data_IF_688105230526
#
_entry.id   IF_688105230526
#
_cell.length_a   1.000
_cell.length_b   1.000
_cell.length_c   1.000
_cell.angle_alpha   90.00
_cell.angle_beta   90.00
_cell.angle_gamma   90.00
#
_symmetry.space_group_name_H-M   'P 1'
#
loop_
_entity.id
_entity.type
_entity.pdbx_description
1 polymer ?
#
# COMPACT_ATOMS: atom_id res chain seq x y z
N UNK A 1 -6.76 -17.54 -11.05
CA UNK A 1 -6.56 -18.30 -9.72
C UNK A 1 -6.50 -17.27 -8.67
N UNK A 2 -6.72 -15.99 -8.28
CA UNK A 2 -7.23 -15.10 -7.42
C UNK A 2 -7.60 -13.58 -8.30
N UNK A 3 -8.50 -12.64 -7.61
CA UNK A 3 -9.11 -11.53 -8.12
C UNK A 3 -8.68 -10.44 -7.03
N UNK A 4 -7.60 -10.02 -7.55
CA UNK A 4 -7.31 -8.46 -6.49
C UNK A 4 -8.06 -7.17 -7.18
N UNK A 5 -8.51 -6.25 -6.04
CA UNK A 5 -9.15 -5.40 -6.54
C UNK A 5 -8.06 -4.30 -7.21
N UNK A 6 -8.09 -3.72 -8.24
CA UNK A 6 -7.12 -2.79 -8.50
C UNK A 6 -7.81 -0.94 -8.23
N UNK A 7 -8.96 -0.74 -7.61
CA UNK A 7 -9.27 0.07 -7.71
C UNK A 7 -9.58 0.47 -5.80
N UNK A 8 -9.29 1.75 -5.46
CA UNK A 8 -9.76 1.98 -3.78
C UNK A 8 -11.38 2.05 -3.59
N UNK A 9 -11.92 2.37 -4.97
CA UNK A 9 -13.55 2.38 -5.15
C UNK A 9 -14.66 0.96 -4.78
N UNK A 10 -13.64 -0.23 -4.72
CA UNK A 10 -13.78 -1.27 -4.64
C UNK A 10 -13.67 -1.83 -3.45
N UNK A 11 -13.50 -0.82 -2.08
CA UNK A 11 -13.16 -1.28 -0.70
C UNK A 11 -14.58 -1.66 -0.02
N UNK A 12 -14.48 -2.48 0.37
CA UNK A 12 -15.66 -3.54 0.92
C UNK A 12 -16.41 -4.32 0.31
N UNK A 13 -16.01 -4.45 -0.77
CA UNK A 13 -16.99 -5.30 -2.21
C UNK A 13 -16.55 -6.50 -1.74
N UNK A 14 -15.15 -6.90 -1.11
CA UNK A 14 -14.68 -8.16 -1.39
C UNK A 14 -15.62 -9.43 -1.25
N UNK A 15 -16.08 -9.47 -0.09
CA UNK A 15 -17.37 -10.55 0.19
C UNK A 15 -18.39 -10.82 -0.40
N UNK A 16 -19.25 -9.65 -0.89
CA UNK A 16 -20.22 -9.56 -1.75
C UNK A 16 -19.79 -10.05 -2.90
N UNK A 17 -18.25 -9.56 -3.74
CA UNK A 17 -18.16 -10.31 -5.16
C UNK A 17 -17.78 -11.84 -4.88
N UNK A 18 -17.25 -12.26 -3.97
CA UNK A 18 -16.70 -13.55 -3.93
C UNK A 18 -17.91 -14.26 -3.44
N UNK A 19 -18.75 -13.90 -2.60
CA UNK A 19 -20.33 -14.90 -2.86
C UNK A 19 -21.03 -14.80 -4.34
N UNK A 20 -21.04 -13.68 -5.05
CA UNK A 20 -21.75 -13.67 -5.79
C UNK A 20 -20.40 -14.93 -7.25
N UNK A 21 -19.85 -15.05 -7.33
CA UNK A 21 -18.92 -15.90 -7.82
C UNK A 21 -19.10 -17.35 -7.12
N UNK A 22 -18.88 -17.50 -6.09
CA UNK A 22 -19.75 -18.81 -5.51
C UNK A 22 -20.68 -19.45 -6.19
N UNK A 23 -21.65 -18.65 -5.80
CA UNK A 23 -22.75 -18.61 -6.46
C UNK A 23 -23.17 -19.47 -8.04
N UNK A 24 -22.26 -19.08 -8.66
CA UNK A 24 -21.71 -19.20 -10.40
C UNK A 24 -20.88 -20.68 -10.06
N UNK A 25 -20.53 -21.36 -9.27
CA UNK A 25 -19.37 -22.50 -9.03
C UNK A 25 -18.35 -21.87 -9.07
N UNK A 26 -18.03 -20.88 -9.25
CA UNK A 26 -16.48 -20.08 -9.12
C UNK A 26 -15.85 -19.41 -8.34
N UNK A 27 -14.90 -20.46 -7.35
CA UNK A 27 -14.53 -20.35 -6.19
C UNK A 27 -13.45 -19.82 -6.14
N UNK A 28 -13.03 -18.49 -6.41
CA UNK A 28 -11.71 -17.21 -6.03
C UNK A 28 -11.62 -16.97 -4.97
N UNK A 29 -10.55 -16.59 -4.66
CA UNK A 29 -9.69 -15.66 -3.90
C UNK A 29 -10.25 -14.33 -4.38
N UNK A 30 -11.30 -13.53 -3.57
CA UNK A 30 -11.30 -12.14 -3.75
C UNK A 30 -10.11 -10.91 -2.51
N UNK A 31 -9.59 -10.47 -2.96
CA UNK A 31 -8.48 -9.80 -1.99
C UNK A 31 -8.92 -8.11 -2.36
N UNK A 32 -9.23 -8.05 -1.11
CA UNK A 32 -9.40 -6.39 -0.49
C UNK A 32 -7.94 -5.39 -0.41
N UNK A 33 -7.41 -4.28 -1.21
CA UNK A 33 -5.91 -4.30 -1.05
C UNK A 33 -6.25 -3.39 0.08
N UNK A 34 -6.94 -2.80 0.53
CA UNK A 34 -6.80 -1.70 1.91
C UNK A 34 -6.73 -2.60 3.14
N UNK A 35 -7.87 -3.39 3.49
CA UNK A 35 -7.34 -3.96 4.73
C UNK A 35 -5.95 -4.99 4.80
N UNK A 36 -5.39 -5.42 3.92
CA UNK A 36 -4.44 -6.45 3.28
C UNK A 36 -3.31 -5.18 3.78
N UNK A 37 -3.06 -4.04 3.08
CA UNK A 37 -2.24 -3.15 3.32
C UNK A 37 -1.96 -2.38 4.72
N UNK A 38 -3.28 -2.28 5.24
CA UNK A 38 -3.27 -1.60 6.45
C UNK A 38 -2.97 -2.93 7.63
N UNK A 39 -2.68 -3.96 7.18
CA UNK A 39 -2.13 -5.53 8.39
C UNK A 39 -0.66 -5.05 7.93
N UNK A 40 -0.53 -5.11 6.52
CA UNK A 40 1.07 -5.46 5.92
C UNK A 40 1.78 -3.95 6.46
N UNK A 41 1.40 -3.00 7.15
CA UNK A 41 2.13 -1.80 7.34
C UNK A 41 2.44 -1.86 8.64
N UNK A 42 1.09 -2.42 9.56
CA UNK A 42 1.58 -2.76 10.94
C UNK A 42 2.22 -3.99 11.25
N UNK A 43 2.40 -4.57 10.74
CA UNK A 43 3.06 -5.89 10.67
C UNK A 43 4.69 -5.40 9.99
N UNK A 44 4.80 -4.97 9.37
CA UNK A 44 6.04 -3.83 9.11
C UNK A 44 6.79 -2.73 10.21
N UNK A 45 5.65 -2.31 10.91
CA UNK A 45 6.44 -1.28 12.21
C UNK A 45 6.36 -1.78 13.13
N UNK A 46 5.70 -3.03 13.44
CA UNK A 46 5.81 -3.92 15.01
C UNK A 46 7.38 -4.52 14.92
N UNK A 47 7.71 -4.78 13.55
CA UNK A 47 9.07 -4.99 12.88
C UNK A 47 10.05 -4.68 13.29
N UNK A 48 9.92 -3.12 13.48
CA UNK A 48 10.70 -1.84 13.26
C UNK A 48 11.51 -1.96 11.64
N UNK A 49 10.80 -2.44 10.85
CA UNK A 49 11.57 -2.79 9.14
C UNK A 49 10.89 -1.01 8.45
N UNK A 50 11.81 -0.15 7.60
CA UNK A 50 11.54 0.83 6.96
C UNK A 50 12.30 0.83 5.87
N UNK A 51 11.45 1.39 4.54
CA UNK A 51 12.51 1.53 3.58
C UNK A 51 13.68 1.40 3.60
N UNK A 52 14.52 0.71 2.82
CA UNK A 52 16.10 0.62 2.53
C UNK A 52 16.22 1.75 2.19
N UNK A 53 17.15 2.73 2.70
CA UNK A 53 17.55 3.99 2.06
C UNK A 53 18.70 3.73 0.91
N UNK A 54 18.65 2.09 0.48
CA UNK A 54 20.05 1.94 -0.32
C UNK A 54 18.94 1.99 -1.57
N UNK A 55 17.74 1.32 -1.80
CA UNK A 55 16.49 1.45 -2.79
C UNK A 55 16.00 2.72 -2.47
N UNK A 56 15.44 3.12 -1.36
CA UNK A 56 14.67 4.20 -1.53
C UNK A 56 15.19 5.36 -0.89
N UNK A 57 16.52 6.16 -1.77
CA UNK A 57 16.86 6.92 -0.96
C UNK A 57 16.36 8.51 -0.73
N UNK A 58 16.39 9.02 0.06
CA UNK A 58 15.90 10.66 0.19
C UNK A 58 16.35 11.39 -1.24
N UNK A 59 14.83 12.24 -1.71
CA UNK A 59 15.47 12.82 -2.12
C UNK A 59 16.73 13.86 -2.47
N UNK A 60 17.17 13.84 -3.57
CA UNK A 60 18.49 15.06 -3.75
C UNK A 60 17.79 16.36 -3.34
N UNK A 61 19.09 17.21 -2.65
CA UNK A 61 18.67 18.29 -2.15
C UNK A 61 18.53 19.57 -3.86
N UNK A 62 17.38 20.07 -4.11
CA UNK A 62 17.83 21.35 -5.19
C UNK A 62 16.03 21.58 -5.51
N UNK A 63 15.88 22.69 -5.66
CA UNK A 63 15.19 23.52 -5.86
C UNK A 63 13.94 22.66 -6.57
N UNK A 64 12.45 22.71 -6.09
CA UNK A 64 11.61 22.20 -6.66
C UNK A 64 10.22 23.07 -7.24
N UNK A 65 10.62 23.62 -8.44
CA UNK A 65 9.73 24.65 -8.65
C UNK A 65 7.67 24.09 -8.28
N UNK A 66 7.12 25.19 -7.77
CA UNK A 66 5.69 24.61 -7.09
C UNK A 66 5.38 24.54 -6.21
N UNK A 67 6.74 24.35 -5.58
CA UNK A 67 6.44 23.53 -4.26
C UNK A 67 7.20 23.94 -2.88
N UNK A 68 7.02 24.52 -2.07
CA UNK A 68 7.51 25.19 -0.96
C UNK A 68 8.03 24.06 0.00
N UNK A 69 9.26 23.05 -0.39
CA UNK A 69 10.02 22.13 0.44
C UNK A 69 10.51 22.66 1.42
N UNK A 70 10.94 22.66 2.36
CA UNK A 70 12.03 23.64 3.15
C UNK A 70 13.13 22.55 2.97
N UNK A 71 14.23 23.79 2.72
CA UNK A 71 15.67 23.27 2.22
C UNK A 71 16.53 22.45 3.54
N UNK A 72 15.64 22.28 4.96
CA UNK A 72 15.81 21.30 6.16
C UNK A 72 16.48 20.09 5.70
N UNK A 73 17.63 19.17 6.55
CA UNK A 73 18.52 18.08 6.24
C UNK A 73 16.85 17.00 6.65
N UNK A 74 16.52 16.53 5.11
CA UNK A 74 15.66 15.54 4.97
C UNK A 74 16.63 13.98 6.04
N UNK A 75 16.87 14.07 7.10
CA UNK A 75 18.01 13.21 7.58
C UNK A 75 17.76 12.81 9.13
N UNK A 76 16.33 12.35 9.48
CA UNK A 76 16.43 11.85 10.92
C UNK A 76 17.33 10.45 10.92
N UNK A 77 18.40 10.72 11.12
CA UNK A 77 19.47 9.06 11.13
C UNK A 77 18.62 8.49 11.60
N UNK A 78 18.60 6.96 11.11
CA UNK A 78 17.87 6.03 11.91
C UNK A 78 18.26 5.81 13.01
#
# INVERSE_FOLDING_TARGET
DVIIFGCTGFLGCAESIKAHLASRNLNVPVIDPVPLTMITAASLARMGLTNSKKAYAPPRRKEIKGFNIPLAPHAIAG
#
